data_IF_932216794432
#
_entry.id   IF_932216794432
#
_cell.length_a   1.000
_cell.length_b   1.000
_cell.length_c   1.000
_cell.angle_alpha   90.00
_cell.angle_beta   90.00
_cell.angle_gamma   90.00
#
_symmetry.space_group_name_H-M   'P 1'
#
loop_
_entity.id
_entity.type
_entity.pdbx_description
1 polymer ?
#
# COMPACT_ATOMS: atom_id res chain seq x y z
N UNK A 1 -9.16 16.28 -13.49
CA UNK A 1 -8.47 15.39 -12.75
C UNK A 1 -10.10 15.13 -11.90
N UNK A 2 -10.50 14.06 -11.54
CA UNK A 2 -12.19 13.43 -11.48
C UNK A 2 -11.78 13.38 -9.77
N UNK A 3 -12.55 14.17 -9.11
CA UNK A 3 -12.48 14.42 -7.09
C UNK A 3 -13.14 13.14 -6.93
N UNK A 4 -12.40 11.95 -6.72
CA UNK A 4 -12.92 10.67 -5.70
C UNK A 4 -13.06 11.73 -4.29
N UNK A 5 -14.15 11.08 -4.14
CA UNK A 5 -14.85 11.83 -2.24
C UNK A 5 -14.86 9.88 -1.66
N UNK A 6 -14.30 9.43 -0.78
CA UNK A 6 -14.28 8.69 -0.31
C UNK A 6 -14.81 8.67 1.38
N UNK A 7 -15.72 8.21 1.77
CA UNK A 7 -15.60 8.11 3.26
C UNK A 7 -15.03 7.41 4.12
N UNK A 8 -14.89 8.47 5.77
CA UNK A 8 -13.76 7.80 6.35
C UNK A 8 -13.53 6.22 6.92
N UNK A 9 -15.07 5.35 7.03
CA UNK A 9 -14.85 4.46 6.61
C UNK A 9 -14.34 3.47 5.63
N UNK A 10 -14.49 3.95 4.23
CA UNK A 10 -13.45 3.23 3.14
C UNK A 10 -11.80 2.98 3.60
N UNK A 11 -11.69 4.40 4.25
CA UNK A 11 -10.31 4.95 4.24
C UNK A 11 -9.79 3.96 5.06
N UNK A 12 -10.30 3.89 6.88
CA UNK A 12 -9.82 2.86 7.60
C UNK A 12 -9.47 1.02 7.00
N UNK A 13 -10.89 1.07 6.64
CA UNK A 13 -10.93 0.08 5.67
C UNK A 13 -10.13 -0.61 5.10
N UNK A 14 -9.35 0.25 3.81
CA UNK A 14 -8.21 -0.10 2.95
C UNK A 14 -7.08 0.05 3.82
N UNK A 15 -7.09 1.04 4.84
CA UNK A 15 -5.86 0.87 5.48
C UNK A 15 -5.28 -0.41 6.66
N UNK A 16 -6.81 -0.78 7.09
CA UNK A 16 -6.53 -2.00 7.72
C UNK A 16 -6.52 -3.09 6.70
N UNK A 17 -6.74 -3.37 5.62
CA UNK A 17 -6.12 -4.49 4.68
C UNK A 17 -5.52 -3.96 3.98
N UNK A 18 -4.41 -3.27 3.84
CA UNK A 18 -3.34 -2.85 3.57
C UNK A 18 -2.51 -4.00 4.04
N UNK A 19 -2.63 -5.32 4.18
CA UNK A 19 -1.61 -6.37 4.62
C UNK A 19 -0.55 -6.72 3.79
N UNK A 20 0.77 -6.84 3.75
CA UNK A 20 2.01 -7.04 3.29
C UNK A 20 2.42 -8.40 3.39
N UNK A 21 1.83 -9.71 2.82
CA UNK A 21 2.53 -11.06 3.45
C UNK A 21 3.80 -11.45 2.82
N UNK A 22 4.73 -12.15 3.56
CA UNK A 22 6.00 -12.66 3.13
C UNK A 22 5.70 -13.90 2.47
N UNK A 23 6.30 -14.12 1.29
CA UNK A 23 6.09 -15.38 0.38
C UNK A 23 7.40 -16.08 0.60
N UNK A 24 7.76 -16.92 1.64
CA UNK A 24 8.79 -17.85 1.53
C UNK A 24 9.95 -17.39 2.01
N UNK A 25 10.09 -16.07 2.56
CA UNK A 25 11.65 -14.99 2.54
C UNK A 25 12.28 -15.07 0.95
N UNK A 26 11.13 -15.00 -0.09
CA UNK A 26 11.46 -14.70 -1.72
C UNK A 26 10.97 -13.12 -1.68
N UNK A 27 9.97 -12.92 -1.31
CA UNK A 27 9.36 -11.88 -2.00
C UNK A 27 7.86 -11.37 -0.96
N UNK A 28 8.01 -10.26 -0.68
CA UNK A 28 6.64 -9.70 -0.06
C UNK A 28 5.18 -9.49 -0.55
N UNK A 29 3.60 -9.55 -0.47
CA UNK A 29 3.19 -9.69 -1.66
C UNK A 29 2.24 -8.69 -1.04
N UNK A 30 1.35 -7.80 -1.42
CA UNK A 30 0.37 -7.08 -1.18
C UNK A 30 -1.01 -7.97 -1.39
N UNK A 31 -1.72 -8.08 0.06
CA UNK A 31 -2.83 -9.17 0.06
C UNK A 31 -3.74 -8.63 -0.43
N UNK A 32 -4.16 -7.21 -0.73
CA UNK A 32 -4.51 -6.12 -1.04
C UNK A 32 -4.95 -5.64 -2.30
N UNK A 33 -5.42 -6.28 -3.93
CA UNK A 33 -5.70 -5.64 -5.28
C UNK A 33 -6.23 -4.65 -5.19
N UNK A 34 -5.52 -3.66 -5.70
CA UNK A 34 -6.03 -2.06 -6.45
C UNK A 34 -7.13 -1.85 -5.82
N UNK A 35 -7.67 -1.35 -5.03
CA UNK A 35 -9.17 -0.26 -4.66
C UNK A 35 -8.39 1.39 -5.15
N UNK A 36 -9.72 1.93 -5.31
CA UNK A 36 -9.22 2.86 -5.80
C UNK A 36 -9.06 3.92 -4.18
N UNK A 37 -9.14 3.64 -3.36
CA UNK A 37 -8.64 4.40 -2.13
C UNK A 37 -7.24 4.01 -2.10
N UNK A 38 -6.73 2.98 -2.43
CA UNK A 38 -5.05 2.43 -2.36
C UNK A 38 -4.50 3.32 -3.62
N UNK A 39 -5.19 3.57 -4.90
CA UNK A 39 -4.24 4.42 -5.86
C UNK A 39 -4.36 5.54 -5.26
N UNK A 40 -5.51 6.47 -4.72
CA UNK A 40 -5.86 7.51 -4.47
C UNK A 40 -4.60 8.28 -3.49
N UNK A 41 -4.40 7.51 -2.09
CA UNK A 41 -3.47 6.97 -1.05
C UNK A 41 -1.86 6.44 -1.34
N UNK A 42 -1.73 6.30 -2.85
CA UNK A 42 -0.79 5.87 -3.04
C UNK A 42 -0.04 7.41 -3.98
N UNK A 43 -1.18 7.69 -4.77
CA UNK A 43 -0.89 9.27 -5.62
C UNK A 43 -0.41 10.45 -4.67
N UNK A 44 -1.38 10.77 -3.56
CA UNK A 44 -1.01 11.33 -2.50
C UNK A 44 0.44 11.55 -1.75
N UNK A 45 0.41 10.59 -1.25
CA UNK A 45 1.38 10.21 -0.44
C UNK A 45 3.06 9.74 -1.08
N UNK A 46 3.09 9.26 -2.19
CA UNK A 46 4.11 8.51 -3.15
C UNK A 46 3.98 7.74 -2.28
N UNK A 47 3.65 6.37 -1.61
CA UNK A 47 3.85 5.16 -1.10
C UNK A 47 4.18 4.17 -2.01
N UNK A 48 3.56 3.89 -3.06
CA UNK A 48 3.71 2.69 -3.83
C UNK A 48 3.66 1.61 -2.90
N UNK A 49 2.81 1.20 -2.17
CA UNK A 49 2.18 0.28 -1.42
C UNK A 49 1.45 -0.62 -2.17
N UNK A 50 1.42 -0.25 -3.61
CA UNK A 50 0.33 -1.52 -4.45
C UNK A 50 1.23 -2.46 -5.51
N UNK A 51 1.97 -2.30 -5.40
CA UNK A 51 3.18 -3.54 -5.90
C UNK A 51 2.74 -5.53 -5.52
N UNK A 52 2.42 -5.74 -6.77
CA UNK A 52 2.48 -7.32 -6.38
C UNK A 52 3.21 -7.97 -5.59
N UNK A 53 4.45 -7.62 -6.20
CA UNK A 53 5.70 -8.43 -5.37
C UNK A 53 6.96 -7.18 -5.21
N UNK A 54 7.39 -6.99 -3.69
CA UNK A 54 8.50 -6.15 -2.98
C UNK A 54 9.75 -7.59 -2.93
N UNK A 55 10.77 -6.97 -3.15
CA UNK A 55 11.73 -7.32 -2.63
C UNK A 55 12.17 -6.31 -1.41
N UNK A 56 12.51 -7.33 -0.67
CA UNK A 56 12.83 -7.25 0.98
C UNK A 56 13.58 -5.80 1.19
N UNK A 57 14.62 -5.49 0.18
CA UNK A 57 15.73 -4.49 0.39
C UNK A 57 14.74 -2.92 0.56
N UNK A 58 14.44 -3.10 -1.21
CA UNK A 58 13.51 -1.79 -1.74
C UNK A 58 11.99 -1.47 -0.80
N UNK A 59 11.46 -2.87 -0.06
CA UNK A 59 10.33 -2.59 1.16
C UNK A 59 10.87 -2.11 2.11
N UNK A 60 11.91 -2.48 3.02
CA UNK A 60 12.84 -2.31 3.98
C UNK A 60 13.00 -0.30 3.70
N UNK A 61 13.27 -0.31 2.73
CA UNK A 61 13.78 0.54 2.29
C UNK A 61 12.42 2.37 2.59
N UNK A 62 11.40 1.80 2.26
CA UNK A 62 10.34 2.55 2.15
C UNK A 62 9.74 2.58 3.57
N UNK A 63 9.45 1.41 4.27
CA UNK A 63 9.44 1.59 5.47
C UNK A 63 10.05 2.49 6.39
N UNK A 64 11.05 2.58 5.94
CA UNK A 64 12.07 3.52 6.79
C UNK A 64 11.82 5.07 6.63
N UNK A 65 11.43 5.31 5.60
CA UNK A 65 11.18 6.47 5.31
C UNK A 65 9.30 6.71 5.77
N UNK A 66 8.42 5.86 6.24
CA UNK A 66 7.70 6.18 6.11
C UNK A 66 7.34 6.39 8.12
N UNK A 67 8.46 5.56 8.80
CA UNK A 67 8.76 5.78 9.95
C UNK A 67 10.00 6.88 10.34
N UNK A 68 10.34 7.46 9.56
CA UNK A 68 11.83 8.24 9.63
C UNK A 68 11.74 9.09 8.61
#
# INVERSE_FOLDING_TARGET
MNQTHFSVENIVETLKNMEIANIEDMCYMSTYTCSQVCTALNTVFDLELNKKYYQPKELNKKIKKILG
#
